data_IF_247327496839
#
_entry.id   IF_247327496839
#
_cell.length_a   1.000
_cell.length_b   1.000
_cell.length_c   1.000
_cell.angle_alpha   90.00
_cell.angle_beta   90.00
_cell.angle_gamma   90.00
#
_symmetry.space_group_name_H-M   'P 1'
#
loop_
_entity.id
_entity.type
_entity.pdbx_description
1 polymer ?
#
# COMPACT_ATOMS: atom_id res chain seq x y z
N UNK A 1 10.18 -11.68 8.87
CA UNK A 1 10.16 -11.67 10.23
C UNK A 1 10.89 -10.39 10.37
N UNK A 2 10.41 -8.83 9.78
CA UNK A 2 10.80 -7.60 10.48
C UNK A 2 10.30 -6.97 11.51
N UNK A 3 9.02 -7.05 11.40
CA UNK A 3 8.17 -6.22 12.62
C UNK A 3 8.12 -7.49 14.11
N UNK A 4 8.56 -8.80 13.25
CA UNK A 4 8.80 -9.71 15.15
C UNK A 4 10.08 -9.29 15.31
N UNK A 5 11.38 -8.61 14.95
CA UNK A 5 11.89 -8.28 15.70
C UNK A 5 12.37 -6.60 15.54
N UNK A 6 11.96 -5.71 15.12
CA UNK A 6 11.39 -4.20 15.05
C UNK A 6 9.68 -3.81 15.11
N UNK A 7 9.29 -4.18 15.81
CA UNK A 7 7.65 -4.18 16.07
C UNK A 7 6.90 -2.39 14.89
N UNK A 8 7.80 -1.66 15.29
CA UNK A 8 7.62 -0.26 14.49
C UNK A 8 8.38 -0.13 12.87
N UNK A 9 8.74 -1.13 12.96
CA UNK A 9 9.35 -1.44 11.26
C UNK A 9 8.44 -0.41 10.44
N UNK A 10 8.78 0.49 10.02
CA UNK A 10 8.28 1.30 7.95
C UNK A 10 8.28 0.06 6.97
N UNK A 11 7.76 -0.43 6.29
CA UNK A 11 7.27 -1.41 5.34
C UNK A 11 6.88 -0.31 4.17
N UNK A 12 7.38 -0.60 3.22
CA UNK A 12 6.94 -0.04 2.03
C UNK A 12 7.05 -0.72 0.84
N UNK A 13 6.39 -0.57 -0.51
CA UNK A 13 6.70 -0.91 -1.87
C UNK A 13 6.96 0.63 -2.89
N UNK A 14 7.72 -0.37 -3.55
CA UNK A 14 8.43 0.96 -5.07
C UNK A 14 8.27 -0.43 -6.47
N UNK A 15 8.01 0.95 -7.60
CA UNK A 15 8.14 0.28 -8.50
C UNK A 15 6.33 0.43 -8.96
N UNK A 16 6.11 -0.28 -10.28
CA UNK A 16 4.73 -0.36 -10.90
C UNK A 16 3.88 -0.62 -10.63
N UNK A 17 4.03 -1.77 -9.45
CA UNK A 17 3.12 -2.42 -8.15
C UNK A 17 2.74 -1.23 -7.82
N UNK A 18 3.85 -0.47 -7.32
CA UNK A 18 2.98 0.25 -6.22
C UNK A 18 2.07 1.47 -6.69
N UNK A 19 1.85 1.80 -8.25
CA UNK A 19 0.82 2.05 -8.59
C UNK A 19 -0.35 1.53 -8.90
N UNK A 20 -0.30 0.12 -9.02
CA UNK A 20 -1.39 -0.79 -9.80
C UNK A 20 -2.80 -0.80 -8.53
N UNK A 21 -4.11 -0.65 -8.92
CA UNK A 21 -4.99 -0.59 -7.76
C UNK A 21 -5.09 -2.09 -7.25
N UNK A 22 -4.97 -3.00 -8.09
CA UNK A 22 -5.25 -4.53 -7.03
C UNK A 22 -4.09 -5.01 -6.37
N UNK A 23 -2.83 -4.71 -6.79
CA UNK A 23 -1.35 -4.41 -5.70
C UNK A 23 -1.71 -3.42 -4.38
N UNK A 24 -1.98 -2.20 -4.67
CA UNK A 24 -2.11 -1.43 -3.77
C UNK A 24 -3.16 -1.83 -2.46
N UNK A 25 -4.23 -2.22 -3.11
CA UNK A 25 -5.38 -2.80 -1.91
C UNK A 25 -4.66 -4.39 -1.47
N UNK A 26 -3.59 -4.92 -1.97
CA UNK A 26 -3.35 -6.17 -1.52
C UNK A 26 -2.15 -5.76 -0.63
N UNK A 27 -1.82 -4.92 -1.29
CA UNK A 27 -0.14 -4.07 0.09
C UNK A 27 -1.18 -3.63 1.15
N UNK A 28 -2.16 -2.96 1.37
CA UNK A 28 -2.90 -2.63 2.46
C UNK A 28 -3.55 -4.15 3.19
N UNK A 29 -4.04 -5.31 2.54
CA UNK A 29 -4.10 -5.89 3.39
C UNK A 29 -3.24 -6.84 4.38
N UNK A 30 -2.20 -6.63 3.44
CA UNK A 30 -0.70 -7.22 3.84
C UNK A 30 -0.60 -6.06 5.42
N UNK A 31 -0.73 -4.88 5.62
CA UNK A 31 -0.38 -3.81 6.30
C UNK A 31 1.14 -3.28 6.46
N UNK A 32 1.19 -3.05 5.08
CA UNK A 32 2.02 -1.78 4.44
C UNK A 32 1.59 -0.66 4.97
N UNK A 33 2.80 0.22 5.30
CA UNK A 33 2.45 1.70 5.43
C UNK A 33 2.40 2.47 4.71
N UNK A 34 2.72 2.15 3.27
CA UNK A 34 3.11 3.00 2.39
C UNK A 34 3.20 2.75 0.89
N UNK A 35 3.44 2.96 -0.23
CA UNK A 35 3.37 2.43 -1.45
C UNK A 35 3.88 3.86 -2.69
N UNK A 36 5.36 3.03 -2.91
CA UNK A 36 5.92 4.63 -4.03
C UNK A 36 5.92 4.33 -5.06
N UNK A 37 5.04 5.01 -6.30
CA UNK A 37 5.05 4.96 -8.05
C UNK A 37 5.17 6.37 -8.60
N UNK A 38 4.80 6.12 -9.62
CA UNK A 38 5.45 7.19 -10.62
C UNK A 38 4.23 8.16 -10.21
N UNK A 39 5.04 9.83 -10.94
CA UNK A 39 4.03 10.64 -10.37
C UNK A 39 2.77 10.65 -11.09
N UNK A 40 2.57 10.74 -12.42
CA UNK A 40 1.34 10.19 -13.19
C UNK A 40 0.33 9.02 -12.25
N UNK A 41 0.57 8.18 -11.57
CA UNK A 41 0.03 6.92 -11.07
C UNK A 41 -0.09 7.38 -9.57
N UNK A 42 0.08 9.13 -9.12
CA UNK A 42 0.10 8.70 -7.21
C UNK A 42 -1.42 9.08 -7.68
N UNK A 43 -1.95 9.70 -7.95
CA UNK A 43 -3.67 9.71 -7.96
C UNK A 43 -4.38 8.64 -8.08
N UNK A 44 -3.97 7.62 -8.95
CA UNK A 44 -4.53 6.47 -8.76
C UNK A 44 -4.36 5.65 -7.51
N UNK A 45 -2.93 5.34 -7.00
CA UNK A 45 -2.61 4.92 -5.86
C UNK A 45 -3.28 5.68 -4.85
N UNK A 46 -3.81 7.10 -4.71
CA UNK A 46 -4.40 6.98 -3.70
C UNK A 46 -6.02 6.92 -3.61
N UNK A 47 -6.45 6.97 -4.74
CA UNK A 47 -7.91 6.44 -5.26
C UNK A 47 -8.15 4.97 -4.30
N UNK A 48 -6.96 3.92 -4.51
CA UNK A 48 -6.62 2.37 -4.83
C UNK A 48 -6.38 2.63 -3.39
N UNK A 49 -5.63 3.04 -2.64
CA UNK A 49 -5.65 3.13 -0.95
C UNK A 49 -6.77 3.61 -0.16
N UNK A 50 -7.50 4.44 -0.91
CA UNK A 50 -8.73 4.69 0.26
C UNK A 50 -10.28 3.71 -0.66
N UNK A 51 -10.27 3.26 -1.48
CA UNK A 51 -11.09 2.02 -1.69
C UNK A 51 -10.65 0.63 -0.80
N UNK A 52 -9.29 0.46 -0.57
CA UNK A 52 -9.04 -0.56 0.45
C UNK A 52 -9.49 -0.14 1.48
N UNK A 53 -9.25 0.72 2.49
CA UNK A 53 -9.94 1.20 3.98
C UNK A 53 -11.34 0.95 3.97
N UNK A 54 -11.94 1.52 2.79
CA UNK A 54 -13.65 1.49 2.66
C UNK A 54 -14.35 -0.37 2.77
N UNK A 55 -13.37 -0.93 2.10
CA UNK A 55 -13.45 -2.44 1.73
C UNK A 55 -13.23 -3.18 3.16
N UNK A 56 -12.32 -2.51 4.11
CA UNK A 56 -11.63 -3.25 5.46
C UNK A 56 -12.89 -3.45 6.34
N UNK A 57 -13.96 -1.78 6.06
CA UNK A 57 -14.67 -1.10 7.14
C UNK A 57 -16.07 -2.11 6.71
N UNK A 58 -16.36 -2.27 5.69
CA UNK A 58 -17.52 -3.10 5.24
C UNK A 58 -17.79 -4.42 6.09
#
# INVERSE_FOLDING_TARGET
RGRGTRPELKIGICGEHGGDPASVIFCHKLGLDYVSCSPFRVPIARLAAAQAVLEEKA
#
